data_IF_729345886838
#
_entry.id   IF_729345886838
#
_cell.length_a   1.000
_cell.length_b   1.000
_cell.length_c   1.000
_cell.angle_alpha   90.00
_cell.angle_beta   90.00
_cell.angle_gamma   90.00
#
_symmetry.space_group_name_H-M   'P 1'
#
loop_
_entity.id
_entity.type
_entity.pdbx_description
1 polymer ?
#
# COMPACT_ATOMS: atom_id res chain seq x y z
N UNK A 1 34.78 -26.38 23.09
CA UNK A 1 35.17 -26.01 21.71
C UNK A 1 34.33 -25.98 20.37
N UNK A 2 33.32 -25.12 20.15
CA UNK A 2 32.37 -25.13 19.30
C UNK A 2 33.01 -24.26 17.98
N UNK A 3 32.90 -25.06 16.77
CA UNK A 3 33.14 -24.43 15.40
C UNK A 3 32.75 -23.68 15.08
N UNK A 4 32.32 -22.71 15.03
CA UNK A 4 32.08 -21.26 13.75
C UNK A 4 32.28 -21.43 12.49
N UNK A 5 31.30 -21.65 12.15
CA UNK A 5 30.99 -21.95 10.56
C UNK A 5 31.16 -20.85 9.70
N UNK A 6 32.06 -20.39 8.81
CA UNK A 6 32.16 -19.03 7.98
C UNK A 6 31.54 -19.30 6.75
N UNK A 7 29.84 -18.56 7.02
CA UNK A 7 29.54 -18.57 5.71
C UNK A 7 29.85 -18.09 5.04
N UNK A 8 30.26 -18.23 3.58
CA UNK A 8 31.61 -17.70 2.48
C UNK A 8 29.73 -16.56 1.75
N UNK A 9 30.29 -15.44 2.16
CA UNK A 9 29.60 -13.87 1.57
C UNK A 9 29.56 -14.49 -0.46
N UNK A 10 29.21 -14.41 -0.96
CA UNK A 10 29.25 -14.20 -2.53
C UNK A 10 30.19 -13.24 -2.67
N UNK A 11 31.28 -13.27 -3.96
CA UNK A 11 31.95 -12.09 -3.91
C UNK A 11 31.81 -10.95 -4.56
N UNK A 12 32.35 -10.00 -4.58
CA UNK A 12 32.03 -8.19 -4.75
C UNK A 12 31.67 -8.07 -6.38
N UNK A 13 31.49 -8.93 -7.09
CA UNK A 13 31.79 -8.75 -8.63
C UNK A 13 30.22 -9.27 -8.98
N UNK A 14 29.60 -9.76 -8.33
CA UNK A 14 27.85 -10.22 -8.40
C UNK A 14 27.17 -8.66 -8.09
N UNK A 15 27.55 -7.62 -7.47
CA UNK A 15 26.57 -6.79 -6.78
C UNK A 15 26.71 -5.90 -8.49
N UNK A 16 27.96 -5.83 -9.09
CA UNK A 16 27.73 -4.80 -10.17
C UNK A 16 27.02 -4.67 -11.06
N UNK A 17 26.09 -5.45 -11.46
CA UNK A 17 24.42 -5.48 -11.97
C UNK A 17 23.50 -5.28 -11.41
N UNK A 18 23.34 -5.32 -9.70
CA UNK A 18 22.21 -5.39 -9.21
C UNK A 18 21.40 -4.22 -9.53
N UNK A 19 20.18 -4.36 -9.34
CA UNK A 19 19.28 -3.16 -8.96
C UNK A 19 19.64 -2.50 -7.51
N UNK A 20 19.91 -1.14 -7.66
CA UNK A 20 19.43 -0.37 -6.17
C UNK A 20 18.84 -1.16 -4.98
N UNK A 21 19.00 -1.18 -3.82
CA UNK A 21 17.92 -1.70 -2.97
C UNK A 21 16.89 -0.24 -3.03
N UNK A 22 15.96 -1.03 -2.23
CA UNK A 22 14.94 0.05 -2.48
C UNK A 22 14.57 0.16 -0.71
N UNK A 23 14.69 1.46 0.19
CA UNK A 23 14.92 1.84 1.56
C UNK A 23 12.92 2.34 1.19
N UNK A 24 12.56 2.08 2.24
CA UNK A 24 11.05 2.85 2.34
C UNK A 24 10.93 2.95 3.53
N UNK A 25 10.11 4.12 3.60
CA UNK A 25 9.92 5.12 5.18
C UNK A 25 8.31 5.21 4.98
N UNK A 26 7.90 4.06 6.12
CA UNK A 26 6.16 4.17 6.02
C UNK A 26 5.66 4.39 7.55
N UNK A 27 4.30 4.89 7.40
CA UNK A 27 3.18 5.47 8.44
C UNK A 27 2.78 4.32 8.53
N UNK A 28 2.48 3.05 7.72
CA UNK A 28 2.37 1.79 7.98
C UNK A 28 3.20 0.72 8.89
N UNK A 29 2.09 0.16 9.30
CA UNK A 29 2.31 -0.87 9.97
C UNK A 29 2.44 -2.22 8.80
N UNK A 30 3.38 -3.67 8.58
CA UNK A 30 3.30 -4.03 7.47
C UNK A 30 2.42 -5.15 7.97
N UNK A 31 2.50 -5.74 8.87
CA UNK A 31 1.40 -6.75 9.56
C UNK A 31 -0.01 -6.46 10.19
N UNK A 32 -0.59 -4.81 9.70
CA UNK A 32 -1.74 -4.44 10.50
C UNK A 32 -2.83 -4.76 9.03
N UNK A 33 -2.79 -4.51 7.79
CA UNK A 33 -3.63 -4.74 7.07
C UNK A 33 -3.33 -4.99 6.10
N UNK A 34 -3.27 -5.86 4.64
CA UNK A 34 -2.89 -6.10 3.16
C UNK A 34 -3.14 -4.89 2.23
N UNK A 35 -2.73 -3.95 2.10
CA UNK A 35 -3.03 -2.78 1.12
C UNK A 35 -1.96 -2.86 0.27
N UNK A 36 -1.91 -1.30 -0.52
CA UNK A 36 -1.00 -1.02 -1.30
C UNK A 36 0.75 -1.03 -1.11
N UNK A 37 1.03 -0.90 0.03
CA UNK A 37 2.70 -0.91 0.41
C UNK A 37 3.05 -2.60 -0.18
N UNK A 38 2.10 -3.56 0.67
CA UNK A 38 2.71 -4.95 0.71
C UNK A 38 2.29 -5.07 -0.96
N UNK A 39 1.22 -5.27 -1.80
CA UNK A 39 1.40 -5.39 -3.00
C UNK A 39 2.30 -5.06 -3.81
N UNK A 40 2.62 -3.58 -3.81
CA UNK A 40 4.02 -2.91 -4.55
C UNK A 40 5.68 -3.59 -3.90
N UNK A 41 5.57 -3.41 -2.95
CA UNK A 41 6.73 -3.72 -2.27
C UNK A 41 7.15 -5.16 -2.50
N UNK A 42 6.34 -6.42 -2.37
CA UNK A 42 6.50 -7.65 -2.49
C UNK A 42 7.12 -7.87 -4.06
N UNK A 43 6.16 -7.11 -4.80
CA UNK A 43 6.96 -7.04 -6.59
C UNK A 43 8.39 -6.66 -6.20
N UNK A 44 8.54 -5.76 -5.97
CA UNK A 44 9.92 -4.76 -5.93
C UNK A 44 11.00 -5.85 -5.36
N UNK A 45 10.39 -6.67 -4.30
CA UNK A 45 11.48 -7.55 -3.68
C UNK A 45 11.83 -9.13 -5.00
N UNK A 46 11.08 -8.64 -5.84
CA UNK A 46 11.49 -9.81 -6.64
C UNK A 46 12.76 -9.52 -8.38
N UNK A 47 13.17 -8.43 -7.46
CA UNK A 47 14.35 -7.96 -8.53
C UNK A 47 15.30 -7.13 -7.54
N UNK A 48 15.28 -6.58 -6.67
CA UNK A 48 16.31 -5.70 -5.30
C UNK A 48 15.90 -6.14 -4.22
N UNK A 49 16.56 -5.31 -2.78
CA UNK A 49 16.40 -5.84 -1.83
C UNK A 49 15.52 -4.71 -1.70
N UNK A 50 14.43 -4.86 -0.35
CA UNK A 50 13.22 -3.63 0.15
C UNK A 50 13.98 -3.78 1.67
N UNK A 51 14.36 -2.74 2.32
CA UNK A 51 14.06 -2.43 3.58
C UNK A 51 12.85 -1.49 3.56
N UNK A 52 11.94 -2.15 4.45
CA UNK A 52 10.64 -1.57 4.79
C UNK A 52 10.95 -0.83 6.20
N UNK A 53 10.80 0.20 6.48
CA UNK A 53 11.16 1.06 7.87
C UNK A 53 9.86 1.53 8.14
N UNK A 54 9.00 0.84 9.15
CA UNK A 54 7.91 1.40 10.63
C UNK A 54 9.11 2.83 11.19
N UNK A 55 7.35 3.07 11.33
CA UNK A 55 7.72 4.14 12.77
C UNK A 55 7.98 3.46 13.64
N UNK A 56 8.59 4.56 14.66
CA UNK A 56 8.91 3.66 15.97
C UNK A 56 8.05 2.96 17.24
N UNK A 57 8.21 2.06 17.65
CA UNK A 57 7.78 1.25 18.68
C UNK A 57 8.36 1.54 20.13
N UNK A 58 7.37 2.61 20.95
CA UNK A 58 7.94 2.62 22.05
C UNK A 58 7.97 1.63 23.38
N UNK A 59 8.84 1.40 24.40
CA UNK A 59 8.59 0.23 25.08
C UNK A 59 9.83 0.65 26.04
N UNK A 60 9.88 -0.49 27.29
CA UNK A 60 10.49 -0.29 28.64
C UNK A 60 12.25 -1.35 27.87
N UNK A 61 12.59 -1.38 26.22
CA UNK A 61 13.62 -2.19 26.04
C UNK A 61 14.75 -0.81 25.79
N UNK A 62 16.15 -1.48 25.51
CA UNK A 62 17.33 -1.05 24.59
C UNK A 62 16.62 -0.08 23.61
N UNK A 63 17.22 0.79 22.98
CA UNK A 63 17.01 1.42 21.46
C UNK A 63 17.59 0.03 20.89
N UNK A 64 16.85 -0.60 19.88
CA UNK A 64 17.14 -1.52 18.54
C UNK A 64 16.81 -1.49 17.12
N UNK A 65 16.89 -1.75 16.23
CA UNK A 65 16.55 -2.30 15.24
C UNK A 65 15.98 -3.84 15.02
N UNK A 66 14.75 -4.20 15.19
CA UNK A 66 14.25 -5.39 14.81
C UNK A 66 13.86 -5.62 13.45
N UNK A 67 14.82 -6.74 13.01
CA UNK A 67 14.99 -6.86 11.61
C UNK A 67 14.55 -7.92 11.45
N UNK A 68 13.55 -8.24 10.00
CA UNK A 68 12.66 -9.80 9.77
C UNK A 68 12.99 -9.82 8.16
N UNK A 69 12.65 -10.97 7.69
CA UNK A 69 12.67 -11.26 6.36
C UNK A 69 11.51 -12.15 6.11
N UNK A 70 10.03 -11.60 6.02
CA UNK A 70 9.26 -12.42 5.79
C UNK A 70 9.29 -13.49 4.75
N UNK A 71 9.49 -12.53 3.19
CA UNK A 71 10.17 -13.01 2.07
C UNK A 71 11.50 -12.77 1.71
N UNK A 72 12.00 -13.99 0.15
CA UNK A 72 13.18 -13.15 0.14
C UNK A 72 13.47 -11.82 -0.55
N UNK A 73 14.56 -10.97 0.15
CA UNK A 73 14.81 -9.82 -0.02
C UNK A 73 13.70 -8.58 0.26
N UNK A 74 12.84 -9.13 0.79
CA UNK A 74 11.57 -8.41 1.69
C UNK A 74 12.49 -8.16 3.43
N UNK A 75 12.85 -6.44 3.82
CA UNK A 75 13.41 -6.61 5.28
C UNK A 75 12.45 -5.98 5.99
N UNK A 76 11.73 -6.01 6.94
CA UNK A 76 10.68 -5.35 7.54
C UNK A 76 11.50 -5.16 9.09
N UNK A 77 11.72 -3.40 9.03
CA UNK A 77 12.52 -2.84 9.91
C UNK A 77 11.77 -2.25 11.05
N UNK A 78 11.75 -2.56 12.52
CA UNK A 78 10.94 -2.05 13.37
C UNK A 78 11.67 -1.20 14.43
N UNK A 79 12.12 0.25 14.34
CA UNK A 79 13.28 0.98 15.37
C UNK A 79 12.12 0.47 17.01
N UNK A 80 12.92 0.51 17.73
CA UNK A 80 12.33 0.04 19.31
C UNK A 80 13.08 1.03 19.77
N UNK A 81 12.42 2.26 20.63
CA UNK A 81 12.76 3.20 21.17
C UNK A 81 12.25 3.36 22.54
N UNK A 82 13.26 3.32 23.69
CA UNK A 82 12.96 3.64 25.20
C UNK A 82 11.47 4.63 25.46
N UNK A 83 10.64 4.10 26.18
CA UNK A 83 9.15 4.93 26.45
C UNK A 83 9.62 6.20 27.33
N UNK A 84 10.60 6.90 27.86
CA UNK A 84 10.95 8.17 28.48
C UNK A 84 11.77 9.19 27.18
N UNK A 85 11.97 8.60 25.65
CA UNK A 85 12.37 9.94 24.88
C UNK A 85 11.11 10.34 23.99
N UNK A 86 10.73 11.69 24.79
CA UNK A 86 9.92 12.14 24.09
C UNK A 86 10.19 13.47 23.38
N UNK A 87 11.58 14.36 23.52
CA UNK A 87 11.63 15.32 22.13
C UNK A 87 12.29 15.03 20.85
N UNK A 88 11.14 15.16 20.39
CA UNK A 88 11.49 14.86 18.74
C UNK A 88 12.53 15.06 17.89
N UNK A 89 13.68 16.60 18.25
CA UNK A 89 14.83 16.32 18.19
C UNK A 89 15.55 15.04 18.25
N UNK A 90 15.65 14.62 19.56
CA UNK A 90 16.32 13.38 20.22
C UNK A 90 16.27 12.17 19.13
N UNK A 91 14.70 11.99 19.00
CA UNK A 91 13.90 11.16 18.37
C UNK A 91 14.21 11.15 16.74
N UNK A 92 14.59 12.23 16.52
CA UNK A 92 15.06 12.20 14.77
C UNK A 92 16.55 11.72 14.93
N UNK A 93 17.22 12.27 15.59
CA UNK A 93 18.62 12.61 15.82
C UNK A 93 19.04 10.65 16.10
N UNK A 94 18.23 9.88 17.09
CA UNK A 94 18.39 8.25 17.18
C UNK A 94 17.62 7.69 15.79
N UNK A 95 16.66 8.17 15.23
CA UNK A 95 16.10 7.72 13.94
C UNK A 95 17.20 7.47 13.13
N UNK A 96 18.23 8.87 12.31
CA UNK A 96 19.31 9.04 11.47
C UNK A 96 20.55 8.01 11.72
N UNK A 97 20.71 7.69 13.30
CA UNK A 97 21.93 6.98 13.80
C UNK A 97 21.24 5.64 13.23
N UNK A 98 20.07 5.30 14.02
CA UNK A 98 19.42 3.88 13.69
C UNK A 98 19.81 3.24 11.96
N UNK A 99 19.33 4.48 10.98
CA UNK A 99 19.29 4.20 9.77
C UNK A 99 20.68 4.25 9.19
N UNK A 100 21.73 4.74 9.73
CA UNK A 100 22.94 4.43 9.34
C UNK A 100 23.51 3.21 9.93
N UNK A 101 23.00 2.34 11.06
CA UNK A 101 23.60 1.59 11.47
C UNK A 101 23.07 0.39 10.83
N UNK A 102 21.54 0.60 9.83
CA UNK A 102 21.35 0.00 9.20
C UNK A 102 21.80 -0.42 7.66
N UNK A 103 22.13 0.74 7.48
CA UNK A 103 22.95 0.79 6.00
C UNK A 103 24.39 0.08 6.36
N UNK A 104 25.12 -0.04 7.62
CA UNK A 104 26.22 -0.62 7.56
C UNK A 104 26.26 -2.13 7.67
N UNK A 105 25.03 -2.84 8.87
CA UNK A 105 24.65 -3.69 8.84
C UNK A 105 24.59 -4.45 7.61
N UNK A 106 23.83 -4.30 6.72
CA UNK A 106 23.48 -4.65 5.50
C UNK A 106 24.23 -4.26 4.47
N UNK A 107 24.92 -3.54 4.62
CA UNK A 107 26.27 -3.17 3.48
C UNK A 107 24.76 -2.93 2.25
N UNK A 108 24.08 -1.52 2.34
CA UNK A 108 23.56 -0.73 1.85
C UNK A 108 24.21 0.39 0.80
N UNK A 109 24.56 -0.01 -0.10
CA UNK A 109 25.32 1.50 -0.31
C UNK A 109 24.77 2.14 -1.68
N UNK A 110 24.00 1.48 -2.76
CA UNK A 110 23.53 2.00 -3.61
C UNK A 110 22.07 1.76 -3.40
N UNK A 111 20.96 2.65 -2.93
CA UNK A 111 19.47 2.64 -2.95
C UNK A 111 19.08 3.75 -3.09
N UNK A 112 17.64 3.34 -3.44
CA UNK A 112 16.58 4.40 -3.77
C UNK A 112 15.65 4.42 -2.19
N UNK A 113 15.15 6.14 -2.14
CA UNK A 113 14.49 5.92 -0.86
C UNK A 113 13.10 6.10 -1.42
N UNK A 114 12.16 5.24 -1.09
CA UNK A 114 10.30 5.88 -1.03
C UNK A 114 9.63 5.83 0.27
N UNK A 115 8.89 7.15 -0.08
CA UNK A 115 8.63 7.85 0.92
C UNK A 115 7.15 7.06 1.15
N UNK A 116 6.46 6.80 2.25
CA UNK A 116 4.90 6.82 2.16
C UNK A 116 5.05 7.76 3.57
N UNK A 117 5.67 8.39 3.76
CA UNK A 117 5.24 9.65 4.74
C UNK A 117 6.43 10.86 4.85
N UNK A 118 6.20 12.08 4.47
CA UNK A 118 6.83 13.08 4.68
C UNK A 118 7.71 13.46 5.92
N UNK A 119 7.05 13.08 7.07
CA UNK A 119 7.70 13.03 8.39
C UNK A 119 8.80 12.26 8.42
N UNK A 120 9.18 11.04 7.53
CA UNK A 120 10.61 10.64 7.58
C UNK A 120 11.65 11.35 7.07
N UNK A 121 11.59 12.66 6.19
CA UNK A 121 12.70 13.77 5.73
C UNK A 121 13.12 14.21 7.18
N UNK A 122 12.19 14.35 8.15
CA UNK A 122 13.44 14.96 9.51
C UNK A 122 14.60 14.59 10.02
N UNK A 123 14.95 12.78 9.28
CA UNK A 123 15.89 11.95 9.71
C UNK A 123 16.62 11.44 8.62
N UNK A 124 15.88 11.86 7.20
CA UNK A 124 16.40 11.35 6.25
C UNK A 124 17.30 12.47 4.91
N UNK A 125 17.19 13.64 5.35
CA UNK A 125 17.47 14.97 4.25
C UNK A 125 19.14 14.73 3.88
N UNK A 126 20.24 14.19 5.03
CA UNK A 126 21.28 14.06 4.75
C UNK A 126 21.78 12.45 4.38
N UNK A 127 21.11 11.96 3.17
CA UNK A 127 21.11 10.82 2.69
C UNK A 127 21.24 11.45 1.60
N UNK A 128 22.43 10.44 0.38
CA UNK A 128 22.30 10.70 -0.82
C UNK A 128 21.41 9.45 -1.40
N UNK A 129 20.28 9.22 -1.67
CA UNK A 129 19.73 8.42 -2.67
C UNK A 129 20.58 8.43 -4.49
N UNK A 130 20.93 7.37 -5.17
CA UNK A 130 20.42 7.22 -6.49
C UNK A 130 19.53 8.02 -7.07
N UNK A 131 18.07 7.54 -6.44
CA UNK A 131 16.36 8.27 -6.82
C UNK A 131 15.98 8.52 -5.26
N UNK A 132 15.07 9.21 -5.69
CA UNK A 132 14.46 9.42 -4.47
C UNK A 132 12.76 9.27 -4.75
N UNK A 133 11.74 8.74 -3.92
CA UNK A 133 9.79 8.64 -4.50
C UNK A 133 9.30 9.37 -4.06
N UNK A 134 8.17 9.65 -3.63
CA UNK A 134 7.25 10.27 -3.03
C UNK A 134 5.65 9.61 -2.87
N UNK A 135 5.41 8.25 -2.57
CA UNK A 135 4.25 7.64 -3.06
C UNK A 135 2.84 8.27 -2.05
N UNK A 136 2.76 9.11 -2.61
CA UNK A 136 1.05 9.41 -1.91
C UNK A 136 0.15 9.39 -2.17
N UNK A 137 0.03 7.91 -0.95
CA UNK A 137 -0.99 6.97 -1.53
C UNK A 137 -2.52 7.88 -1.01
N UNK A 138 -2.51 8.52 0.09
CA UNK A 138 -3.24 9.20 0.16
C UNK A 138 -3.32 10.88 1.31
N UNK A 139 -4.18 12.00 1.26
CA UNK A 139 -3.88 13.31 1.86
C UNK A 139 -3.88 13.08 3.47
N UNK A 140 -2.78 12.78 3.30
CA UNK A 140 -2.00 12.53 5.27
C UNK A 140 -2.76 13.52 6.40
N UNK A 141 -2.42 14.99 5.13
CA UNK A 141 -2.93 16.30 6.56
C UNK A 141 -4.14 16.13 6.94
N UNK A 142 -5.38 15.81 6.07
CA UNK A 142 -6.64 15.42 6.46
C UNK A 142 -7.01 14.10 7.66
N UNK A 143 -6.33 13.11 7.90
CA UNK A 143 -6.89 12.40 8.77
C UNK A 143 -6.63 13.14 10.49
N UNK A 144 -7.59 12.60 11.36
CA UNK A 144 -7.97 12.77 12.33
C UNK A 144 -6.93 12.59 13.19
N UNK A 145 -6.43 13.35 13.90
CA UNK A 145 -4.58 13.45 14.50
C UNK A 145 -3.95 13.61 14.05
N UNK A 146 -3.73 14.11 12.46
CA UNK A 146 -2.44 14.52 11.43
C UNK A 146 -1.49 15.74 12.58
N UNK A 147 -0.28 15.23 12.23
CA UNK A 147 0.81 15.89 12.57
C UNK A 147 0.75 16.90 12.25
N UNK A 148 0.52 18.59 12.77
CA UNK A 148 0.72 19.39 11.95
C UNK A 148 1.93 20.05 11.18
N UNK A 149 2.90 19.62 11.20
CA UNK A 149 3.83 19.59 10.15
C UNK A 149 3.63 19.33 8.99
N UNK A 150 2.72 18.10 9.07
CA UNK A 150 2.70 17.29 7.63
C UNK A 150 2.91 17.66 6.40
N UNK A 151 2.13 19.26 6.28
CA UNK A 151 1.73 20.23 5.13
C UNK A 151 2.90 20.83 4.84
N UNK A 152 3.85 21.19 5.95
CA UNK A 152 5.17 21.95 5.41
C UNK A 152 6.07 20.62 5.09
N UNK A 153 5.73 19.33 5.45
CA UNK A 153 6.94 18.34 5.09
C UNK A 153 6.87 17.93 4.05
N UNK A 154 5.43 17.95 3.30
CA UNK A 154 5.17 17.53 1.87
C UNK A 154 5.51 18.16 1.23
N UNK A 155 5.47 19.66 1.39
CA UNK A 155 5.82 20.62 0.43
C UNK A 155 7.62 20.76 0.06
N UNK A 156 8.00 20.33 1.42
CA UNK A 156 9.61 20.18 1.42
C UNK A 156 9.94 18.60 0.46
N UNK A 157 9.21 17.75 1.16
CA UNK A 157 9.08 16.58 0.05
C UNK A 157 9.31 16.29 -0.95
N UNK A 158 8.61 16.85 -2.05
CA UNK A 158 7.78 17.81 -3.43
C UNK A 158 9.02 18.30 -3.90
N UNK A 159 9.97 18.79 -3.09
CA UNK A 159 10.98 19.83 -4.01
C UNK A 159 12.50 18.63 -3.65
N UNK A 160 12.49 17.78 -3.03
CA UNK A 160 13.59 17.01 -3.11
C UNK A 160 13.61 15.53 -3.76
N UNK A 161 12.20 15.30 -4.06
CA UNK A 161 11.91 13.90 -4.76
C UNK A 161 12.00 14.00 -6.03
N UNK A 162 12.38 12.62 -6.91
CA UNK A 162 12.54 13.13 -8.33
C UNK A 162 11.03 12.77 -8.90
N UNK A 163 10.27 11.40 -8.52
CA UNK A 163 9.03 11.25 -8.74
C UNK A 163 8.36 10.78 -7.29
N UNK A 164 6.15 11.57 -8.15
CA UNK A 164 5.72 11.65 -6.97
C UNK A 164 5.02 10.59 -7.99
N UNK A 165 4.30 9.64 -6.90
CA UNK A 165 3.44 8.21 -7.37
C UNK A 165 1.90 9.25 -6.05
N UNK A 166 0.84 9.34 -7.38
CA UNK A 166 -0.33 9.30 -6.50
C UNK A 166 -1.17 8.05 -6.52
N UNK A 167 -1.73 7.87 -4.99
CA UNK A 167 -3.02 6.58 -4.88
C UNK A 167 -4.37 6.89 -5.52
N UNK A 168 -4.79 7.76 -6.04
CA UNK A 168 -5.74 7.91 -7.34
C UNK A 168 -5.59 8.99 -7.77
N UNK A 169 -6.57 9.38 -8.71
CA UNK A 169 -7.09 10.04 -9.94
C UNK A 169 -7.34 11.39 -9.12
N UNK A 170 -8.06 11.62 -8.42
CA UNK A 170 -8.49 13.05 -7.82
C UNK A 170 -7.33 13.46 -6.60
N UNK A 171 -6.73 12.34 -6.37
CA UNK A 171 -4.83 12.94 -5.18
C UNK A 171 -4.31 13.39 -6.37
N UNK A 172 -4.17 12.72 -7.79
CA UNK A 172 -3.06 13.35 -8.87
C UNK A 172 -3.49 14.67 -9.27
N UNK A 173 -5.13 14.95 -9.46
CA UNK A 173 -5.59 16.16 -9.98
C UNK A 173 -5.26 17.62 -8.90
N UNK A 174 -5.38 17.41 -7.60
CA UNK A 174 -4.89 18.31 -6.93
C UNK A 174 -3.74 18.06 -6.54
N UNK A 175 -2.14 17.65 -6.89
CA UNK A 175 -0.75 17.41 -6.40
C UNK A 175 -0.18 17.40 -7.96
N UNK A 176 -0.47 17.81 -8.90
CA UNK A 176 0.06 17.24 -10.26
C UNK A 176 1.05 18.73 -10.43
N UNK A 177 0.58 20.10 -10.06
CA UNK A 177 0.88 21.20 -9.98
C UNK A 177 1.86 21.70 -9.25
N UNK A 178 2.60 20.59 -8.34
CA UNK A 178 3.16 20.78 -6.95
C UNK A 178 4.93 20.27 -7.36
N UNK A 179 4.65 19.61 -8.34
CA UNK A 179 5.71 18.50 -8.76
C UNK A 179 6.03 18.73 -10.57
N UNK A 180 7.31 18.22 -10.87
CA UNK A 180 7.44 18.26 -12.63
C UNK A 180 7.37 16.80 -12.81
N UNK A 181 7.72 16.37 -12.23
CA UNK A 181 7.17 14.41 -12.36
C UNK A 181 6.05 13.44 -11.85
N UNK A 182 4.74 13.92 -11.38
CA UNK A 182 3.33 13.76 -10.37
C UNK A 182 3.12 12.34 -12.04
N UNK A 183 2.87 11.17 -11.22
CA UNK A 183 1.79 10.08 -12.07
C UNK A 183 0.69 9.59 -10.95
N UNK A 184 -0.24 9.34 -11.64
CA UNK A 184 -1.46 8.88 -11.22
C UNK A 184 -1.29 6.85 -11.23
N UNK A 185 -1.23 6.71 -10.29
CA UNK A 185 -1.59 5.34 -9.90
C UNK A 185 -2.43 4.76 -8.83
N UNK A 186 -3.84 4.85 -9.19
CA UNK A 186 -4.64 4.55 -8.35
C UNK A 186 -4.54 2.81 -8.06
N UNK A 187 -5.51 2.52 -7.22
CA UNK A 187 -5.82 1.37 -6.48
C UNK A 187 -6.17 0.23 -7.41
N UNK A 188 -5.27 -0.38 -7.88
CA UNK A 188 -5.36 -2.34 -8.58
C UNK A 188 -5.89 -3.16 -7.83
N UNK A 189 -5.88 -3.97 -8.80
CA UNK A 189 -6.10 -5.20 -8.21
C UNK A 189 -5.62 -7.16 -7.96
N UNK A 190 -5.37 -7.64 -7.49
CA UNK A 190 -5.43 -9.11 -7.33
C UNK A 190 -6.40 -9.96 -7.83
N UNK A 191 -6.85 -9.63 -9.16
CA UNK A 191 -7.71 -10.14 -9.89
C UNK A 191 -8.30 -11.89 -9.56
N UNK A 192 -6.84 -12.83 -9.70
CA UNK A 192 -6.75 -14.21 -9.41
C UNK A 192 -7.43 -14.56 -8.00
N UNK A 193 -6.62 -13.73 -7.34
CA UNK A 193 -7.14 -13.71 -5.63
C UNK A 193 -8.68 -13.48 -5.45
N UNK A 194 -9.00 -12.87 -5.35
CA UNK A 194 -10.95 -12.04 -5.43
C UNK A 194 -11.74 -12.90 -6.58
N UNK A 195 -11.39 -13.62 -7.46
CA UNK A 195 -12.20 -14.46 -8.34
C UNK A 195 -12.41 -15.91 -7.07
N UNK A 196 -11.75 -16.43 -6.69
CA UNK A 196 -11.78 -17.29 -5.93
C UNK A 196 -12.95 -17.11 -5.09
N UNK A 197 -13.63 -15.99 -4.82
CA UNK A 197 -15.36 -15.96 -4.37
C UNK A 197 -16.21 -16.19 -5.30
N UNK A 198 -16.45 -16.20 -6.42
CA UNK A 198 -17.03 -16.98 -7.35
C UNK A 198 -17.22 -18.62 -7.84
N UNK A 199 -16.29 -19.31 -6.97
CA UNK A 199 -16.37 -20.19 -7.33
C UNK A 199 -16.37 -20.92 -5.85
N UNK A 200 -16.40 -19.90 -4.59
CA UNK A 200 -15.91 -20.74 -3.18
C UNK A 200 -17.06 -21.61 -2.42
N UNK A 201 -17.54 -22.32 -2.35
CA UNK A 201 -18.59 -23.58 -1.73
C UNK A 201 -19.06 -23.43 -0.52
N UNK A 202 -18.21 -22.81 0.36
CA UNK A 202 -18.13 -22.50 1.73
C UNK A 202 -18.01 -21.21 2.74
N UNK A 203 -19.37 -21.35 3.27
CA UNK A 203 -18.93 -20.03 3.87
C UNK A 203 -17.96 -20.49 5.14
N UNK A 204 -17.05 -18.96 5.58
CA UNK A 204 -16.96 -18.88 7.23
C UNK A 204 -17.80 -19.36 8.23
N UNK A 205 -17.32 -20.31 9.35
CA UNK A 205 -17.86 -20.37 10.21
C UNK A 205 -19.05 -19.88 11.06
N UNK A 206 -17.83 -18.24 11.14
CA UNK A 206 -18.61 -16.96 11.74
C UNK A 206 -19.78 -15.97 11.18
N UNK A 207 -19.99 -16.18 9.93
CA UNK A 207 -20.63 -16.01 8.82
C UNK A 207 -21.32 -16.88 8.26
N UNK A 208 -21.58 -18.10 8.71
CA UNK A 208 -22.60 -19.33 7.51
C UNK A 208 -24.39 -18.69 8.32
N UNK A 209 -24.35 -18.84 10.02
CA UNK A 209 -25.15 -18.57 10.40
C UNK A 209 -26.43 -17.30 10.27
N UNK A 210 -24.67 -15.87 9.35
CA UNK A 210 -25.92 -14.80 9.12
C UNK A 210 -27.45 -15.20 8.20
N UNK A 211 -27.85 -14.57 7.85
CA UNK A 211 -29.35 -15.11 6.79
C UNK A 211 -28.85 -14.11 6.06
N UNK A 212 -29.56 -14.12 4.97
CA UNK A 212 -29.67 -13.30 3.71
C UNK A 212 -30.75 -12.52 3.25
N UNK A 213 -30.75 -11.70 3.05
CA UNK A 213 -29.87 -11.00 2.37
C UNK A 213 -28.49 -10.36 2.66
N UNK A 214 -27.48 -10.37 2.60
CA UNK A 214 -26.18 -10.48 3.12
C UNK A 214 -25.70 -9.26 2.53
N UNK A 215 -25.22 -7.95 3.03
CA UNK A 215 -25.14 -7.01 2.88
C UNK A 215 -23.37 -6.82 3.72
N UNK A 216 -22.19 -6.84 2.94
CA UNK A 216 -20.92 -7.13 3.67
C UNK A 216 -19.99 -5.60 3.16
N UNK A 217 -19.15 -5.69 4.15
CA UNK A 217 -17.83 -4.64 4.21
C UNK A 217 -16.46 -5.55 4.54
N UNK A 218 -15.92 -5.25 4.24
CA UNK A 218 -14.58 -5.35 5.13
C UNK A 218 -13.47 -4.20 4.60
N UNK A 219 -12.75 -4.15 5.84
CA UNK A 219 -11.54 -2.93 5.84
C UNK A 219 -11.25 -2.40 7.25
N UNK A 220 -10.99 -1.23 7.13
CA UNK A 220 -10.26 -0.56 8.36
C UNK A 220 -11.92 0.18 8.79
N UNK A 221 -12.14 -0.06 9.99
CA UNK A 221 -13.34 0.86 10.95
C UNK A 221 -13.12 1.83 11.64
N UNK A 222 -12.98 3.35 11.08
CA UNK A 222 -12.44 4.21 11.80
C UNK A 222 -13.02 5.77 11.38
N UNK A 223 -12.67 6.86 11.30
CA UNK A 223 -13.04 7.97 10.99
C UNK A 223 -13.61 8.28 9.46
N UNK A 224 -13.15 7.54 8.85
CA UNK A 224 -14.02 7.32 7.40
C UNK A 224 -15.08 6.20 6.92
N UNK A 225 -14.95 5.53 8.14
CA UNK A 225 -16.77 4.98 7.81
C UNK A 225 -17.75 5.55 8.15
N UNK A 226 -18.95 6.09 7.50
CA UNK A 226 -20.08 6.04 7.68
C UNK A 226 -21.31 5.54 8.73
N UNK A 227 -20.88 5.41 10.19
CA UNK A 227 -21.24 4.89 10.72
C UNK A 227 -23.27 5.24 10.81
N UNK A 228 -23.76 6.80 10.88
CA UNK A 228 -24.80 6.99 10.96
C UNK A 228 -25.71 6.51 9.60
N UNK A 229 -25.03 6.49 8.19
CA UNK A 229 -25.87 5.64 7.14
C UNK A 229 -25.93 4.06 7.68
N UNK A 230 -24.80 3.54 8.33
CA UNK A 230 -25.41 2.35 8.56
C UNK A 230 -26.26 2.06 9.37
N UNK A 231 -26.27 3.09 10.50
CA UNK A 231 -27.12 2.53 11.32
C UNK A 231 -28.58 2.99 11.08
N UNK A 232 -29.01 4.10 10.36
CA UNK A 232 -30.38 4.37 9.26
C UNK A 232 -30.26 3.14 8.32
N UNK A 233 -30.27 2.59 7.47
CA UNK A 233 -30.14 1.84 7.19
C UNK A 233 -30.58 0.35 7.22
N UNK A 234 -29.71 0.16 8.36
CA UNK A 234 -30.21 -0.96 9.61
C UNK A 234 -31.28 -1.12 10.60
N UNK A 235 -31.48 -0.07 10.78
CA UNK A 235 -32.88 0.13 10.93
C UNK A 235 -34.53 0.25 10.42
N UNK A 236 -33.79 0.77 9.24
CA UNK A 236 -34.96 0.90 7.91
C UNK A 236 -35.26 -0.53 7.67
N UNK A 237 -34.28 -1.57 7.90
CA UNK A 237 -34.63 -2.39 6.52
C UNK A 237 -33.98 -3.90 7.89
N UNK A 238 -34.50 -4.09 9.05
CA UNK A 238 -34.39 -5.23 9.80
C UNK A 238 -34.35 -6.46 9.00
N UNK A 239 -34.87 -6.46 7.83
CA UNK A 239 -35.00 -7.86 6.92
C UNK A 239 -33.74 -8.10 6.15
N UNK A 240 -32.51 -7.42 6.06
CA UNK A 240 -31.02 -7.44 5.52
C UNK A 240 -30.14 -7.40 6.77
N UNK A 241 -29.22 -8.34 6.69
CA UNK A 241 -27.56 -8.53 7.41
C UNK A 241 -26.53 -8.04 6.76
N UNK A 242 -26.04 -7.37 7.98
CA UNK A 242 -24.96 -6.35 7.35
C UNK A 242 -23.85 -7.28 8.37
N UNK A 243 -22.66 -7.88 7.19
CA UNK A 243 -21.52 -8.60 7.85
C UNK A 243 -20.25 -7.23 7.86
N UNK A 244 -19.94 -6.84 8.74
CA UNK A 244 -18.85 -5.96 8.90
C UNK A 244 -17.87 -6.48 9.32
N UNK A 245 -16.57 -6.10 8.60
CA UNK A 245 -15.20 -7.13 8.88
C UNK A 245 -13.87 -6.21 8.90
N UNK A 246 -13.35 -6.24 9.90
CA UNK A 246 -12.27 -5.12 9.90
C UNK A 246 -11.80 -4.77 11.73
N UNK A 247 -10.70 -4.58 11.68
CA UNK A 247 -9.86 -3.87 13.09
C UNK A 247 -10.69 -2.40 13.10
N UNK A 248 -11.39 -2.39 14.29
CA UNK A 248 -11.80 -0.92 14.61
C UNK A 248 -10.32 0.06 15.29
N UNK A 249 -10.18 1.57 14.30
CA UNK A 249 -9.50 1.94 15.12
C UNK A 249 -9.36 3.54 15.60
N UNK A 250 -9.04 4.54 16.13
CA UNK A 250 -9.41 5.54 16.22
C UNK A 250 -10.20 6.31 16.43
N UNK A 251 -11.33 5.17 16.69
CA UNK A 251 -12.97 5.53 17.06
C UNK A 251 -13.22 4.64 18.37
N UNK A 252 -14.18 5.46 19.06
CA UNK A 252 -14.81 4.45 20.13
C UNK A 252 -15.62 3.46 19.95
N UNK A 253 -15.28 2.00 20.37
CA UNK A 253 -16.08 0.81 19.29
C UNK A 253 -17.71 0.90 20.27
N UNK A 254 -17.68 1.55 21.11
CA UNK A 254 -19.15 2.18 21.87
C UNK A 254 -20.11 2.57 21.12
N UNK A 255 -19.44 3.67 20.03
CA UNK A 255 -19.90 4.36 19.22
C UNK A 255 -20.91 3.93 18.12
N UNK A 256 -20.10 2.51 17.62
CA UNK A 256 -20.90 1.65 16.73
C UNK A 256 -22.11 1.95 16.92
N UNK A 257 -22.81 1.72 15.62
CA UNK A 257 -24.40 0.72 15.10
C UNK A 257 -24.54 -0.60 16.04
N UNK A 258 -25.83 -1.03 17.23
CA UNK A 258 -25.95 -2.19 17.70
C UNK A 258 -27.49 -2.72 17.42
N UNK A 259 -27.63 -2.53 16.07
CA UNK A 259 -28.77 -3.25 15.37
C UNK A 259 -28.47 -4.90 15.88
N UNK A 260 -29.44 -5.71 15.61
CA UNK A 260 -29.79 -7.16 16.07
C UNK A 260 -29.10 -7.54 14.49
N UNK A 261 -29.64 -6.88 13.77
CA UNK A 261 -28.88 -7.54 12.02
C UNK A 261 -27.40 -6.35 11.44
N UNK A 262 -26.61 -6.28 12.15
CA UNK A 262 -24.95 -5.90 12.15
C UNK A 262 -24.25 -6.50 12.94
N UNK A 263 -23.31 -7.69 12.44
CA UNK A 263 -22.39 -8.55 12.60
C UNK A 263 -21.04 -7.83 12.69
N UNK A 264 -20.17 -7.59 13.42
CA UNK A 264 -19.14 -6.88 13.52
C UNK A 264 -18.18 -8.73 13.59
N UNK A 265 -17.44 -9.28 12.21
CA UNK A 265 -16.92 -10.09 12.97
C UNK A 265 -15.51 -9.68 12.75
N UNK A 266 -14.85 -8.83 13.11
CA UNK A 266 -13.47 -8.33 13.72
C UNK A 266 -13.02 -8.83 12.40
N UNK A 267 -11.46 -8.78 12.65
CA UNK A 267 -10.34 -8.50 11.77
C UNK A 267 -10.17 -10.14 11.12
N UNK A 268 -10.24 -10.04 9.54
CA UNK A 268 -9.63 -11.76 8.88
C UNK A 268 -8.22 -11.35 8.39
N UNK A 269 -7.10 -12.33 7.82
CA UNK A 269 -6.65 -12.34 7.21
C UNK A 269 -6.83 -12.09 5.56
N UNK A 270 -6.18 -11.34 4.77
CA UNK A 270 -6.09 -11.23 3.21
C UNK A 270 -6.84 -12.50 2.68
N UNK A 271 -6.26 -13.55 2.74
CA UNK A 271 -6.62 -14.57 2.22
C UNK A 271 -7.73 -15.29 2.42
N UNK A 272 -8.29 -14.98 3.29
CA UNK A 272 -9.79 -15.07 3.92
C UNK A 272 -10.88 -14.55 3.12
N UNK A 273 -10.54 -13.26 2.65
CA UNK A 273 -11.58 -12.60 2.49
C UNK A 273 -12.58 -12.87 1.22
N UNK A 274 -11.98 -13.86 0.05
CA UNK A 274 -12.78 -14.09 -0.92
C UNK A 274 -13.40 -15.25 -0.36
N UNK A 275 -13.63 -15.86 0.71
CA UNK A 275 -14.58 -16.66 1.22
C UNK A 275 -15.69 -16.30 1.37
N UNK A 276 -15.52 -15.14 2.47
CA UNK A 276 -16.62 -13.79 3.07
C UNK A 276 -17.72 -13.11 2.23
N UNK A 277 -16.53 -13.28 0.68
CA UNK A 277 -16.72 -12.21 -0.15
C UNK A 277 -17.75 -13.28 -1.11
N UNK A 278 -17.68 -14.71 -0.79
CA UNK A 278 -18.88 -15.34 -1.52
C UNK A 278 -20.31 -15.33 -1.43
N UNK A 279 -20.06 -15.18 0.19
CA UNK A 279 -21.06 -15.42 1.23
C UNK A 279 -22.16 -13.87 0.79
N UNK A 280 -21.79 -13.16 -0.05
CA UNK A 280 -22.52 -11.57 -0.01
C UNK A 280 -23.44 -11.58 -1.00
N UNK A 281 -24.59 -10.90 -0.66
CA UNK A 281 -25.63 -10.57 -1.68
C UNK A 281 -24.64 -8.95 -2.67
N UNK A 282 -24.42 -8.38 -1.85
CA UNK A 282 -23.64 -6.79 -2.04
C UNK A 282 -22.76 -6.66 -1.26
N UNK A 283 -21.58 -6.14 -1.95
CA UNK A 283 -20.66 -5.35 -1.52
C UNK A 283 -20.63 -4.06 -0.75
N UNK A 284 -20.28 -3.35 0.27
CA UNK A 284 -20.57 -1.90 0.90
C UNK A 284 -19.27 -1.48 0.68
N UNK A 285 -19.15 0.05 0.23
CA UNK A 285 -18.50 1.25 0.23
C UNK A 285 -18.95 2.09 1.10
N UNK A 286 -18.98 2.64 2.69
CA UNK A 286 -19.68 3.34 3.17
C UNK A 286 -18.45 4.36 3.95
N UNK A 287 -18.33 5.04 2.67
CA UNK A 287 -17.55 5.97 3.34
C UNK A 287 -17.83 7.36 3.65
N UNK A 288 -17.78 8.16 4.98
CA UNK A 288 -18.42 9.13 4.99
C UNK A 288 -17.82 10.31 4.54
N UNK A 289 -18.41 11.04 4.06
CA UNK A 289 -18.08 12.51 2.82
C UNK A 289 -16.92 13.48 3.91
N UNK A 290 -16.01 13.35 4.30
CA UNK A 290 -15.50 14.33 4.99
C UNK A 290 -14.17 14.71 4.69
N UNK A 291 -13.26 15.18 4.64
CA UNK A 291 -12.04 15.76 3.96
C UNK A 291 -10.55 14.33 3.62
N UNK A 292 -10.94 13.47 4.86
CA UNK A 292 -10.15 12.43 5.08
C UNK A 292 -10.26 11.45 3.68
N UNK A 293 -11.50 11.34 3.14
CA UNK A 293 -12.14 10.78 2.45
C UNK A 293 -12.12 11.38 0.72
N UNK A 294 -11.55 12.63 0.44
CA UNK A 294 -11.89 13.48 -0.92
C UNK A 294 -11.10 12.74 -1.11
N UNK A 295 -9.84 12.34 -1.37
CA UNK A 295 -9.11 11.70 -2.69
C UNK A 295 -8.45 10.28 -2.35
N UNK A 296 -9.30 9.82 -1.45
CA UNK A 296 -9.41 8.22 -1.35
C UNK A 296 -9.59 7.49 -3.09
N UNK A 297 -8.63 6.46 -2.96
CA UNK A 297 -8.85 5.85 -4.04
C UNK A 297 -8.87 3.99 -3.47
N UNK A 298 -10.13 3.75 -2.78
CA UNK A 298 -10.55 2.22 -2.14
C UNK A 298 -10.19 1.02 -3.07
N UNK A 299 -9.10 0.23 -2.71
CA UNK A 299 -8.73 -0.81 -3.17
C UNK A 299 -9.86 -2.21 -3.12
N UNK A 300 -11.19 -1.82 -2.10
CA UNK A 300 -11.76 -2.51 -2.28
C UNK A 300 -12.95 -2.88 -3.39
N UNK A 301 -13.08 -1.20 -4.06
CA UNK A 301 -14.00 -1.15 -5.43
C UNK A 301 -13.49 -2.50 -6.24
N UNK A 302 -12.24 -2.23 -7.09
CA UNK A 302 -11.88 -3.56 -8.06
C UNK A 302 -11.81 -4.88 -7.27
N UNK A 303 -11.87 -4.76 -5.74
CA UNK A 303 -11.90 -6.16 -5.46
C UNK A 303 -12.91 -7.19 -5.27
N UNK A 304 -13.89 -5.61 -4.77
CA UNK A 304 -14.98 -6.26 -4.68
C UNK A 304 -15.74 -7.11 -6.06
N UNK A 305 -15.37 -6.13 -7.26
CA UNK A 305 -16.04 -6.05 -8.42
C UNK A 305 -15.20 -7.69 -9.22
N UNK A 306 -14.15 -7.58 -8.88
CA UNK A 306 -13.22 -9.02 -8.81
C UNK A 306 -14.39 -9.83 -8.40
N UNK A 307 -14.39 -9.99 -7.23
CA UNK A 307 -15.33 -10.96 -6.77
C UNK A 307 -16.68 -11.44 -7.05
N UNK A 308 -17.09 -10.67 -8.27
CA UNK A 308 -18.17 -10.78 -8.69
C UNK A 308 -19.42 -10.20 -7.93
N UNK A 309 -18.89 -9.04 -6.66
CA UNK A 309 -20.35 -8.16 -6.42
C UNK A 309 -20.86 -7.23 -6.59
N UNK A 310 -22.29 -7.07 -6.98
CA UNK A 310 -22.74 -5.84 -6.84
C UNK A 310 -22.04 -4.71 -5.67
N UNK A 311 -21.92 -3.49 -5.82
CA UNK A 311 -21.65 -2.61 -4.57
C UNK A 311 -22.35 -1.18 -4.89
N UNK A 312 -22.41 -1.22 -3.56
CA UNK A 312 -22.83 0.20 -3.45
C UNK A 312 -22.33 1.15 -2.37
N UNK A 313 -22.10 2.17 -3.11
CA UNK A 313 -20.40 3.35 -2.49
C UNK A 313 -21.64 4.35 -1.94
N UNK A 314 -20.72 5.31 -1.14
CA UNK A 314 -21.22 6.59 -1.30
C UNK A 314 -20.47 7.33 -2.26
N UNK A 315 -20.67 8.74 -2.46
CA UNK A 315 -20.18 9.05 -3.88
C UNK A 315 -18.83 9.65 -3.60
N UNK A 316 -18.07 8.75 -3.26
CA UNK A 316 -16.53 9.15 -3.26
C UNK A 316 -15.62 9.46 -4.72
N UNK A 317 -15.00 10.11 -4.94
CA UNK A 317 -14.52 10.86 -6.13
C UNK A 317 -14.04 10.08 -7.35
N UNK A 318 -12.96 9.23 -6.52
CA UNK A 318 -12.67 7.69 -7.43
C UNK A 318 -12.94 6.92 -7.23
N UNK A 319 -14.61 6.72 -7.29
CA UNK A 319 -15.29 5.28 -7.19
C UNK A 319 -16.68 6.11 -8.18
N UNK A 320 -17.05 7.49 -7.92
CA UNK A 320 -17.82 8.10 -9.23
C UNK A 320 -17.47 7.51 -10.12
N UNK A 321 -15.95 8.11 -10.83
CA UNK A 321 -15.07 8.15 -11.74
C UNK A 321 -13.98 6.90 -11.83
N UNK A 322 -13.85 5.93 -12.08
CA UNK A 322 -15.34 5.79 -13.32
C UNK A 322 -16.61 4.46 -13.07
N UNK A 323 -15.89 4.65 -11.86
CA UNK A 323 -16.99 2.93 -11.57
C UNK A 323 -18.45 3.18 -11.58
N UNK A 324 -18.60 4.20 -11.34
CA UNK A 324 -20.17 5.24 -11.12
C UNK A 324 -20.67 5.33 -12.70
N UNK A 325 -19.53 5.87 -13.20
CA UNK A 325 -20.20 6.52 -14.89
C UNK A 325 -20.21 5.87 -15.75
N UNK A 326 -19.64 4.59 -15.83
CA UNK A 326 -19.42 3.15 -16.76
C UNK A 326 -20.81 2.43 -15.31
N UNK A 327 -21.73 2.68 -14.76
CA UNK A 327 -22.46 1.51 -14.09
C UNK A 327 -22.02 0.06 -14.13
N UNK A 328 -20.71 0.21 -13.15
CA UNK A 328 -20.53 -0.88 -12.35
C UNK A 328 -20.25 -0.94 -10.87
N UNK A 329 -20.25 0.26 -10.22
CA UNK A 329 -21.00 0.69 -8.70
C UNK A 329 -22.63 1.39 -8.90
N UNK A 330 -23.01 1.10 -8.24
CA UNK A 330 -23.88 1.84 -7.28
C UNK A 330 -24.13 2.86 -6.13
N UNK A 331 -24.16 4.43 -6.71
CA UNK A 331 -23.92 5.57 -5.41
C UNK A 331 -25.35 5.79 -5.19
N UNK A 332 -24.95 6.04 -3.66
CA UNK A 332 -25.70 6.52 -2.98
C UNK A 332 -25.22 7.05 -1.06
N UNK A 333 -25.74 8.31 -1.66
CA UNK A 333 -25.53 9.52 -0.73
C UNK A 333 -26.53 9.47 1.13
N UNK A 334 -27.64 8.49 0.53
CA UNK A 334 -28.63 8.57 1.76
C UNK A 334 -29.40 7.43 2.12
N UNK A 335 -29.55 6.83 3.75
CA UNK A 335 -30.29 5.85 3.33
C UNK A 335 -31.17 5.30 2.47
N UNK A 336 -32.28 6.45 1.85
CA UNK A 336 -33.03 6.52 1.01
C UNK A 336 -32.78 5.43 -0.69
N UNK A 337 -31.30 6.35 -1.11
CA UNK A 337 -31.15 6.17 -2.12
C UNK A 337 -30.37 4.20 -1.71
N UNK A 338 -29.62 4.46 -0.77
CA UNK A 338 -29.07 3.22 -0.59
C UNK A 338 -30.50 1.72 -0.73
N UNK A 339 -31.09 2.17 -0.23
CA UNK A 339 -32.21 1.20 0.25
C UNK A 339 -32.70 0.97 -1.36
N UNK A 340 -33.22 1.80 -2.30
CA UNK A 340 -33.81 1.82 -3.74
C UNK A 340 -32.49 0.65 -4.62
N UNK A 341 -31.28 1.20 -4.02
CA UNK A 341 -30.10 0.90 -5.06
C UNK A 341 -30.09 -1.03 -4.46
N UNK A 342 -29.78 -0.96 -3.26
CA UNK A 342 -30.04 -2.44 -2.80
C UNK A 342 -31.10 -2.84 -3.25
N UNK A 343 -32.29 -2.82 -3.45
CA UNK A 343 -33.12 -3.30 -3.60
C UNK A 343 -33.87 -3.52 -5.43
N UNK A 344 -32.68 -2.86 -6.07
CA UNK A 344 -32.84 -3.19 -7.79
C UNK A 344 -32.24 -4.09 -7.75
N UNK A 345 -30.65 -4.26 -6.89
CA UNK A 345 -29.79 -5.56 -6.97
C UNK A 345 -29.94 -6.40 -6.94
N UNK A 346 -30.77 -6.42 -5.94
CA UNK A 346 -31.38 -7.67 -5.17
C UNK A 346 -32.31 -8.36 -6.04
N UNK A 347 -32.93 -7.35 -7.04
CA UNK A 347 -34.40 -7.77 -7.98
C UNK A 347 -33.56 -7.63 -9.58
N UNK A 348 -32.21 -7.89 -9.45
CA UNK A 348 -31.92 -7.73 -11.19
C UNK A 348 -31.21 -9.19 -11.56
N UNK A 349 -32.20 -9.23 -12.70
CA UNK A 349 -31.83 -10.52 -13.43
C UNK A 349 -30.74 -10.24 -14.62
N UNK A 350 -29.98 -9.24 -14.72
CA UNK A 350 -29.28 -8.96 -15.48
C UNK A 350 -27.77 -8.89 -15.25
N UNK A 351 -27.69 -9.81 -13.98
CA UNK A 351 -26.22 -9.83 -13.39
C UNK A 351 -25.12 -10.45 -14.16
N UNK A 352 -25.31 -11.20 -14.84
CA UNK A 352 -24.44 -11.90 -16.05
C UNK A 352 -23.94 -10.51 -17.04
N UNK A 353 -24.52 -10.14 -17.63
CA UNK A 353 -24.36 -9.27 -18.42
C UNK A 353 -23.38 -7.81 -17.77
N UNK A 354 -23.73 -7.61 -16.81
CA UNK A 354 -23.15 -6.37 -15.69
C UNK A 354 -21.46 -7.37 -15.42
N UNK A 355 -21.86 -8.65 -14.88
CA UNK A 355 -20.53 -9.57 -14.99
C UNK A 355 -19.36 -9.09 -15.93
N UNK A 356 -20.15 -9.22 -17.07
CA UNK A 356 -19.41 -8.66 -18.26
C UNK A 356 -18.80 -8.51 -18.55
N UNK A 357 -19.27 -6.72 -18.27
CA UNK A 357 -19.02 -5.61 -18.37
C UNK A 357 -17.82 -5.35 -17.24
N UNK A 358 -17.90 -5.62 -15.89
CA UNK A 358 -17.30 -5.62 -14.72
C UNK A 358 -15.50 -6.36 -15.14
N UNK A 359 -15.67 -7.61 -16.10
CA UNK A 359 -14.40 -8.67 -16.29
C UNK A 359 -13.60 -7.82 -17.25
N UNK A 360 -14.36 -7.02 -18.44
CA UNK A 360 -13.96 -6.00 -19.79
C UNK A 360 -13.54 -5.15 -19.14
N UNK A 361 -13.62 -4.59 -17.80
CA UNK A 361 -13.48 -2.99 -16.98
C UNK A 361 -11.73 -3.84 -16.69
N UNK A 362 -11.93 -4.75 -15.63
CA UNK A 362 -10.52 -4.94 -14.83
C UNK A 362 -9.48 -5.77 -15.81
N UNK A 363 -10.02 -6.33 -16.78
CA UNK A 363 -8.57 -7.37 -17.65
C UNK A 363 -7.51 -6.21 -17.81
N UNK A 364 -7.43 -5.12 -17.56
CA UNK A 364 -6.14 -4.34 -17.45
C UNK A 364 -5.68 -3.54 -16.30
N UNK A 365 -6.33 -3.92 -15.61
CA UNK A 365 -5.67 -3.79 -14.39
C UNK A 365 -5.11 -4.53 -13.50
N UNK A 366 -4.42 -4.43 -13.14
CA UNK A 366 -3.33 -5.33 -12.05
C UNK A 366 -2.47 -4.57 -11.37
N UNK A 367 -2.18 -5.11 -10.27
CA UNK A 367 -0.64 -5.11 -9.12
C UNK A 367 0.26 -5.18 -10.33
N UNK A 368 0.51 -6.12 -11.00
CA UNK A 368 1.32 -6.68 -11.42
C UNK A 368 1.58 -5.50 -12.75
N UNK A 369 0.86 -4.78 -13.27
CA UNK A 369 0.90 -3.95 -14.54
C UNK A 369 0.81 -2.72 -13.99
N UNK A 370 0.47 -2.16 -12.39
CA UNK A 370 0.74 -0.70 -11.91
C UNK A 370 2.28 -1.29 -11.17
N UNK A 371 2.89 -2.24 -10.65
CA UNK A 371 4.26 -2.02 -10.48
C UNK A 371 5.20 -2.13 -12.06
N UNK A 372 5.29 -2.65 -13.06
CA UNK A 372 6.02 -2.79 -14.28
C UNK A 372 5.99 -1.29 -14.51
N UNK A 373 4.98 -0.56 -14.61
CA UNK A 373 5.03 0.83 -15.03
C UNK A 373 5.78 1.79 -14.13
N UNK A 374 5.86 1.46 -12.56
CA UNK A 374 6.49 2.52 -11.79
C UNK A 374 7.63 2.13 -11.65
N UNK A 375 8.31 0.59 -11.55
CA UNK A 375 9.50 0.52 -12.04
C UNK A 375 10.48 0.87 -13.09
N UNK A 376 9.82 0.77 -14.28
CA UNK A 376 10.23 1.87 -15.37
C UNK A 376 10.45 3.33 -15.13
N UNK A 377 9.52 4.04 -14.47
CA UNK A 377 9.61 5.37 -13.91
C UNK A 377 11.18 5.46 -13.43
N UNK A 378 11.32 4.90 -12.33
CA UNK A 378 12.32 3.98 -10.99
C UNK A 378 13.46 4.08 -12.10
N UNK A 379 13.44 3.13 -12.89
CA UNK A 379 14.87 2.82 -13.64
C UNK A 379 14.90 3.85 -14.38
N UNK A 380 14.81 4.59 -14.91
CA UNK A 380 14.43 5.73 -15.88
C UNK A 380 15.45 7.14 -15.49
N UNK A 381 14.94 7.14 -14.23
CA UNK A 381 15.92 8.19 -12.94
C UNK A 381 16.98 7.54 -12.22
N UNK A 382 16.88 6.27 -12.20
CA UNK A 382 18.24 5.64 -11.70
C UNK A 382 18.95 5.57 -12.70
N UNK A 383 19.33 5.17 -14.10
CA UNK A 383 19.76 5.30 -15.17
C UNK A 383 20.44 6.75 -15.51
N UNK A 384 19.35 7.94 -15.40
CA UNK A 384 20.05 9.36 -15.66
C UNK A 384 21.08 9.62 -14.99
N UNK A 385 20.86 9.47 -13.46
CA UNK A 385 21.76 9.62 -12.35
C UNK A 385 23.50 8.75 -12.30
N UNK A 386 22.93 7.51 -13.00
CA UNK A 386 24.59 6.47 -12.68
C UNK A 386 25.08 7.37 -13.61
N UNK A 387 26.03 7.65 -13.16
CA UNK A 387 27.50 7.84 -14.08
C UNK A 387 27.64 6.96 -15.47
N UNK A 388 28.04 8.06 -16.69
CA UNK A 388 28.22 7.22 -17.80
C UNK A 388 29.19 5.77 -17.43
N UNK A 389 28.81 4.94 -17.29
CA UNK A 389 30.56 3.54 -17.39
C UNK A 389 31.49 4.04 -18.62
N UNK A 390 32.54 4.52 -17.63
CA UNK A 390 33.77 4.48 -18.74
C UNK A 390 33.66 3.36 -19.48
N UNK A 391 33.93 3.22 -20.77
CA UNK A 391 33.94 2.69 -21.32
C UNK A 391 35.17 2.01 -21.06
N UNK A 392 35.76 0.67 -20.67
CA UNK A 392 36.88 0.06 -20.23
C UNK A 392 37.40 0.31 -21.75
N UNK A 393 38.45 1.11 -21.58
CA UNK A 393 39.84 1.17 -22.39
C UNK A 393 40.37 -0.63 -22.72
N UNK A 394 40.04 -0.71 -23.81
CA UNK A 394 41.13 -2.17 -23.66
C UNK A 394 42.45 -2.03 -23.82
N UNK A 395 42.81 -2.80 -22.51
CA UNK A 395 44.26 -2.49 -22.35
C UNK A 395 44.76 -2.91 -23.54
N UNK A 396 45.56 -2.66 -24.60
CA UNK A 396 46.50 -2.95 -25.37
C UNK A 396 47.53 -3.85 -24.81
N UNK A 397 47.69 -5.16 -24.62
CA UNK A 397 48.52 -5.60 -24.65
C UNK A 397 49.85 -5.11 -25.41
N UNK A 398 51.02 -4.46 -24.48
CA UNK A 398 52.31 -3.72 -25.01
C UNK A 398 53.06 -5.03 -25.13
N UNK A 399 52.99 -6.08 -26.30
CA UNK A 399 54.07 -6.64 -26.92
C UNK A 399 55.63 -6.80 -26.37
N UNK A 400 56.09 -7.08 -25.37
CA UNK A 400 57.76 -7.50 -24.97
C UNK A 400 58.25 -7.61 -26.04
N UNK A 401 58.53 -7.47 -27.24
CA UNK A 401 59.86 -8.11 -27.64
C UNK A 401 60.93 -7.93 -26.96
N UNK A 402 61.67 -9.29 -26.35
CA UNK A 402 63.25 -9.26 -26.13
C UNK A 402 64.29 -9.33 -27.13
N UNK A 403 64.73 -8.21 -26.85
CA UNK A 403 66.04 -8.16 -28.27
C UNK A 403 67.02 -8.77 -27.63
N UNK A 404 67.04 -9.82 -27.74
CA UNK A 404 69.01 -10.80 -27.94
C UNK A 404 69.44 -10.27 -28.90
N UNK A 405 70.64 -10.06 -28.52
CA UNK A 405 72.22 -9.96 -29.56
C UNK A 405 73.24 -8.85 -28.40
N UNK A 406 74.17 -8.95 -28.52
CA UNK A 406 75.51 -9.85 -29.09
C UNK A 406 76.08 -10.12 -27.74
N UNK A 407 77.23 -10.92 -27.69
CA UNK A 407 78.15 -10.93 -27.59
C UNK A 407 79.42 -10.44 -28.17
N UNK A 408 80.28 -9.84 -27.91
CA UNK A 408 82.24 -10.20 -27.63
C UNK A 408 82.64 -9.38 -27.06
#
# INVERSE_FOLDING_TARGET
MSKITSGSFPPLSVRANAKPDLVCFSHLRWDFVYQRPQHLLTRCARDRRVFFIEEPIYGNGSMRLDVREPEAGLHIVVPQLPDGLRSEIAINAVMKEMTRQLFFEHDIDQYVFWYYTPMALKFTDHFNPIASIYDCMDELSAFKGAHSQLPLLEKELFRCVDLVFTGGQSLYEAKCNQHGSVHAFPSSIDAAHFRKARTAVKDPEDQSSIPHPRLGFFGVIDERFDTELLDQVAAKRPDWNFAIIGPIVKIDPDSLPKHKNIHYLGPKKYEQLPDYLAGWDIALLLFARNDSTRFISPTKTPEYLAAGKPVISTSITDVVRPYGELKLVEIADTPDEFIQAAEKILNDSSRSEWLTRVDNFLQDISWDKTWAQMSKLIDLVVDKRRPARSASVPLNKVSTRANAAIST
#
